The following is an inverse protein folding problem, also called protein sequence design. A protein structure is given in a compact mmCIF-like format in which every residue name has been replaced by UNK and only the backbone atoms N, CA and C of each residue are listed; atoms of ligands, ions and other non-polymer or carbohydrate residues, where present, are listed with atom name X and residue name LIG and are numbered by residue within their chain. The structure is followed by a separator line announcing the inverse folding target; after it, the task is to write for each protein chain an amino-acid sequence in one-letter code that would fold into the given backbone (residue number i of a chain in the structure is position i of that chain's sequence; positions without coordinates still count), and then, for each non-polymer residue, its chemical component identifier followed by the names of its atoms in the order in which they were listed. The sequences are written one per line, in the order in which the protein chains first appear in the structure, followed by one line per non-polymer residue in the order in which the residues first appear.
data_IF_243320575333
#
_entry.id   IF_243320575333
#
_cell.length_a   1.000
_cell.length_b   1.000
_cell.length_c   1.000
_cell.angle_alpha   90.00
_cell.angle_beta   90.00
_cell.angle_gamma   90.00
#
_symmetry.space_group_name_H-M   'P 1'
#
loop_
_entity.id
_entity.type
_entity.pdbx_description
1 polymer ?
#
# COMPACT_ATOMS: atom_id res chain seq x y z
N UNK A 1 -6.57 20.68 14.86
CA UNK A 1 -7.04 21.21 16.35
C UNK A 1 -5.47 21.57 16.97
N UNK A 2 -4.96 22.84 17.47
CA UNK A 2 -3.88 22.81 18.01
C UNK A 2 -3.62 23.03 19.74
N UNK A 3 -2.22 22.57 20.29
CA UNK A 3 -2.28 22.17 21.43
C UNK A 3 -0.37 22.48 21.58
N UNK A 4 -0.12 22.94 23.22
CA UNK A 4 0.75 23.52 23.62
C UNK A 4 1.57 22.70 22.88
N UNK A 5 3.11 23.04 22.96
CA UNK A 5 4.33 22.40 22.17
C UNK A 5 4.25 22.36 20.66
N UNK A 6 3.75 23.15 19.97
CA UNK A 6 3.75 23.13 18.64
C UNK A 6 2.51 21.71 18.02
N UNK A 7 1.99 21.14 18.79
CA UNK A 7 1.36 19.84 18.25
C UNK A 7 -0.03 19.75 17.70
N UNK A 8 0.01 19.01 16.79
CA UNK A 8 -1.76 19.41 16.53
C UNK A 8 -1.80 18.25 15.90
N UNK A 9 -3.77 17.97 15.43
CA UNK A 9 -4.58 16.94 15.22
C UNK A 9 -4.82 17.23 13.95
N UNK A 10 -4.92 16.79 12.87
CA UNK A 10 -5.48 17.14 11.38
C UNK A 10 -6.39 16.23 10.64
N UNK A 11 -7.78 16.84 10.46
CA UNK A 11 -8.22 15.64 9.83
C UNK A 11 -8.72 16.40 8.34
N UNK A 12 -8.44 15.52 7.70
CA UNK A 12 -8.50 16.18 6.18
C UNK A 12 -10.02 15.80 5.48
N UNK A 13 -10.33 16.80 4.92
CA UNK A 13 -11.61 16.66 4.02
C UNK A 13 -12.01 15.32 3.31
N UNK A 14 -11.27 14.62 2.96
CA UNK A 14 -10.84 13.13 2.70
C UNK A 14 -11.25 11.77 3.89
N UNK A 15 -11.25 12.33 4.58
CA UNK A 15 -11.66 11.48 6.44
C UNK A 15 -12.92 11.20 6.50
N UNK A 16 -13.41 12.85 6.16
CA UNK A 16 -15.04 13.21 6.62
C UNK A 16 -15.53 12.59 5.48
N UNK A 17 -15.35 11.90 4.08
CA UNK A 17 -15.90 11.46 3.15
C UNK A 17 -16.40 12.59 2.56
N UNK A 18 -15.36 14.27 2.99
CA UNK A 18 -15.55 15.34 1.95
C UNK A 18 -15.02 15.16 0.57
N UNK A 19 -15.64 15.16 -0.81
CA UNK A 19 -15.29 15.37 -1.75
C UNK A 19 -15.25 16.91 -1.80
N UNK A 20 -14.08 17.34 -2.17
CA UNK A 20 -13.80 18.60 -2.14
C UNK A 20 -13.57 19.55 -3.38
N UNK A 21 -14.12 18.55 -4.56
CA UNK A 21 -14.08 18.80 -5.57
C UNK A 21 -15.38 19.80 -6.08
N UNK A 22 -15.08 20.87 -6.70
CA UNK A 22 -16.23 22.20 -6.87
C UNK A 22 -17.53 21.60 -7.72
N UNK A 23 -16.96 20.19 -8.39
CA UNK A 23 -18.41 20.04 -9.15
C UNK A 23 -19.33 18.95 -8.09
N UNK A 24 -18.69 17.95 -7.03
CA UNK A 24 -19.36 17.63 -6.13
C UNK A 24 -20.06 18.46 -5.85
N UNK A 25 -19.66 19.26 -4.64
CA UNK A 25 -20.15 20.53 -3.74
C UNK A 25 -21.45 21.13 -4.71
N UNK A 26 -21.14 21.44 -6.01
CA UNK A 26 -22.46 21.85 -6.78
C UNK A 26 -23.07 20.88 -7.15
N UNK A 27 -22.82 19.70 -7.78
CA UNK A 27 -24.22 18.43 -7.37
C UNK A 27 -24.95 18.59 -6.39
N UNK A 28 -24.40 18.22 -5.41
CA UNK A 28 -24.88 18.25 -4.03
C UNK A 28 -25.95 19.21 -3.71
N UNK A 29 -25.46 20.56 -3.79
CA UNK A 29 -26.34 21.53 -3.58
C UNK A 29 -27.52 22.01 -4.67
N UNK A 30 -27.04 21.42 -5.85
CA UNK A 30 -27.94 21.09 -7.33
C UNK A 30 -28.83 20.10 -7.11
N UNK A 31 -28.70 19.22 -6.46
CA UNK A 31 -29.93 18.09 -6.06
C UNK A 31 -30.53 18.38 -5.03
N UNK A 32 -30.22 19.12 -4.05
CA UNK A 32 -30.97 19.59 -2.84
C UNK A 32 -32.63 20.45 -3.33
N UNK A 33 -33.60 19.46 -3.00
CA UNK A 33 -34.48 19.72 -2.69
C UNK A 33 -35.53 19.78 -4.41
N UNK A 34 -34.36 18.91 -5.07
CA UNK A 34 -34.92 18.56 -6.47
C UNK A 34 -35.13 17.10 -6.39
N UNK A 35 -35.11 16.46 -5.60
CA UNK A 35 -35.31 14.79 -5.60
C UNK A 35 -36.15 14.40 -4.75
N UNK A 36 -37.02 15.16 -4.67
CA UNK A 36 -38.38 14.60 -3.96
C UNK A 36 -39.31 14.88 -5.38
N UNK A 37 -40.53 14.60 -4.75
CA UNK A 37 -41.83 14.78 -5.06
C UNK A 37 -42.32 16.39 -5.46
N UNK A 38 -43.23 16.85 -6.15
CA UNK A 38 -43.43 18.36 -6.31
C UNK A 38 -43.26 19.15 -4.86
N UNK A 39 -44.36 18.75 -3.79
CA UNK A 39 -44.88 18.76 -2.76
C UNK A 39 -43.43 19.16 -1.87
N UNK A 40 -42.88 17.75 -1.62
CA UNK A 40 -41.47 17.87 -1.07
C UNK A 40 -40.25 18.67 -1.11
N UNK A 41 -40.18 19.29 -2.49
CA UNK A 41 -39.63 20.06 -3.18
C UNK A 41 -40.01 21.62 -2.56
N UNK A 42 -40.93 21.85 -2.87
CA UNK A 42 -41.92 23.11 -2.33
C UNK A 42 -41.07 23.49 -1.19
N UNK A 43 -41.89 22.64 0.25
CA UNK A 43 -41.39 22.61 1.27
C UNK A 43 -40.17 22.80 1.42
N UNK A 44 -39.36 22.10 1.06
CA UNK A 44 -37.76 22.36 1.48
C UNK A 44 -37.21 23.76 0.79
N UNK A 45 -37.43 23.66 -0.44
CA UNK A 45 -37.40 25.26 -0.86
C UNK A 45 -37.46 26.20 0.00
N UNK A 46 -38.92 26.61 0.11
CA UNK A 46 -39.13 27.31 0.97
C UNK A 46 -38.37 27.57 2.60
N UNK A 47 -38.02 26.04 3.28
CA UNK A 47 -37.59 26.22 4.27
C UNK A 47 -35.70 26.67 3.68
N UNK A 48 -35.23 26.37 2.69
CA UNK A 48 -34.07 27.18 1.91
C UNK A 48 -34.32 28.53 2.26
N UNK A 49 -35.27 29.15 1.69
CA UNK A 49 -35.52 30.81 1.49
C UNK A 49 -35.30 31.29 2.89
N UNK A 50 -36.52 30.77 3.86
CA UNK A 50 -36.29 31.45 5.55
C UNK A 50 -35.41 30.42 6.48
N UNK A 51 -34.25 29.67 6.41
CA UNK A 51 -33.60 29.07 7.21
C UNK A 51 -32.22 29.32 6.69
N UNK A 52 -32.01 29.10 5.37
CA UNK A 52 -30.89 28.40 4.69
C UNK A 52 -30.47 26.74 4.99
N UNK A 53 -29.65 26.38 4.38
CA UNK A 53 -29.79 24.76 4.16
C UNK A 53 -27.69 24.62 4.26
N UNK A 54 -27.18 24.41 4.75
CA UNK A 54 -25.85 24.49 5.14
C UNK A 54 -25.76 22.27 4.27
N UNK A 55 -25.53 22.97 3.03
CA UNK A 55 -24.59 21.44 1.91
C UNK A 55 -24.02 20.74 2.56
N UNK A 56 -23.26 21.34 3.72
CA UNK A 56 -21.70 20.77 3.89
C UNK A 56 -21.83 19.40 4.94
N UNK A 57 -23.14 19.97 5.95
CA UNK A 57 -23.77 18.90 6.54
C UNK A 57 -24.31 17.31 6.27
N UNK A 58 -24.92 17.68 5.10
CA UNK A 58 -25.23 16.62 4.30
C UNK A 58 -24.23 15.14 3.98
N UNK A 59 -22.93 15.86 3.48
CA UNK A 59 -21.89 15.12 3.39
C UNK A 59 -21.20 14.58 3.86
N UNK A 60 -21.32 14.69 5.79
CA UNK A 60 -20.74 13.95 6.73
C UNK A 60 -21.95 12.53 6.91
N UNK A 61 -22.59 12.82 6.35
CA UNK A 61 -23.27 10.76 6.41
C UNK A 61 -22.72 9.66 6.42
N UNK A 62 -21.75 10.20 5.20
CA UNK A 62 -20.76 8.69 5.23
C UNK A 62 -19.05 8.80 6.00
N UNK A 63 -19.49 9.34 6.58
CA UNK A 63 -17.90 9.45 7.75
C UNK A 63 -18.48 8.27 8.63
N UNK A 64 -17.03 7.76 8.64
CA UNK A 64 -16.58 6.73 9.62
C UNK A 64 -16.47 7.14 11.01
N UNK A 65 -17.17 7.86 11.51
CA UNK A 65 -17.16 8.23 13.00
C UNK A 65 -16.08 7.82 14.32
N UNK A 66 -16.25 6.16 13.85
CA UNK A 66 -15.80 5.43 15.10
C UNK A 66 -14.22 5.16 14.49
N UNK A 67 -13.87 4.55 13.63
CA UNK A 67 -12.47 5.08 12.86
C UNK A 67 -11.98 6.06 13.31
N UNK A 68 -12.95 7.18 12.74
CA UNK A 68 -11.96 8.48 12.64
C UNK A 68 -11.69 8.85 14.53
N UNK A 69 -12.45 8.48 15.24
CA UNK A 69 -12.53 8.60 17.27
C UNK A 69 -11.91 7.73 17.20
N UNK A 70 -11.35 6.54 16.74
CA UNK A 70 -10.23 5.45 17.55
C UNK A 70 -8.92 6.55 17.28
N UNK A 71 -8.64 6.75 15.72
CA UNK A 71 -7.65 7.88 14.84
C UNK A 71 -7.45 8.64 16.11
N UNK A 72 -8.29 9.30 16.54
CA UNK A 72 -8.15 11.02 17.15
C UNK A 72 -7.47 10.58 18.62
N UNK A 73 -8.52 9.39 19.66
CA UNK A 73 -8.08 9.23 20.64
C UNK A 73 -6.59 8.48 20.83
N UNK A 74 -6.13 7.76 19.83
CA UNK A 74 -4.67 7.72 19.84
C UNK A 74 -3.46 8.37 19.67
N UNK A 75 -4.03 9.82 18.60
CA UNK A 75 -2.80 10.74 18.43
C UNK A 75 -2.88 11.83 19.75
N UNK A 76 -4.05 11.99 20.26
CA UNK A 76 -4.07 12.36 21.37
C UNK A 76 -3.58 12.31 22.34
N UNK A 77 -3.29 10.62 22.77
CA UNK A 77 -2.60 9.69 23.45
C UNK A 77 -1.03 9.98 23.49
N UNK A 78 -0.45 10.15 22.31
CA UNK A 78 0.70 9.92 21.60
C UNK A 78 0.92 12.01 21.84
N UNK A 79 -0.25 12.32 22.34
CA UNK A 79 0.67 13.58 22.01
C UNK A 79 0.59 13.95 23.86
N UNK A 80 -0.24 13.49 24.76
CA UNK A 80 -0.18 13.61 26.40
C UNK A 80 1.99 12.99 26.47
N UNK A 81 1.54 11.88 25.98
CA UNK A 81 3.56 11.67 26.01
C UNK A 81 4.33 12.53 25.66
N UNK A 82 3.82 13.06 24.53
CA UNK A 82 4.56 14.10 24.26
C UNK A 82 5.16 15.62 24.80
N UNK A 83 3.87 15.90 25.47
CA UNK A 83 3.97 16.85 26.01
C UNK A 83 4.15 16.62 27.46
N UNK A 84 4.43 15.55 27.88
CA UNK A 84 4.97 15.25 29.21
C UNK A 84 6.33 14.94 29.39
N UNK A 85 6.78 14.96 27.70
CA UNK A 85 7.99 14.97 27.01
C UNK A 85 8.55 15.93 26.93
N UNK A 86 8.01 17.18 26.84
CA UNK A 86 8.54 18.34 26.48
C UNK A 86 9.80 19.02 27.19
N UNK A 87 9.96 18.37 28.43
CA UNK A 87 11.10 18.90 29.28
C UNK A 87 11.87 17.62 29.64
N UNK A 88 12.17 16.65 28.47
CA UNK A 88 12.72 15.55 28.59
C UNK A 88 13.70 15.97 26.82
N UNK A 89 14.75 15.39 27.16
CA UNK A 89 16.23 15.24 25.93
C UNK A 89 16.36 14.04 26.38
N UNK A 90 16.96 13.28 25.40
CA UNK A 90 17.38 11.73 25.12
C UNK A 90 19.17 12.23 24.71
N UNK A 91 19.78 11.98 25.84
CA UNK A 91 21.13 12.03 25.97
C UNK A 91 22.04 10.86 25.21
N UNK A 92 21.83 10.47 23.75
CA UNK A 92 22.21 9.23 23.79
C UNK A 92 24.14 9.24 23.84
N UNK A 93 25.16 10.29 23.78
CA UNK A 93 26.36 10.25 24.53
C UNK A 93 26.50 9.82 25.85
N UNK A 94 25.86 9.86 26.52
CA UNK A 94 26.31 9.50 27.98
C UNK A 94 24.89 8.52 28.43
N UNK A 95 24.11 8.08 27.82
CA UNK A 95 23.12 7.22 27.95
C UNK A 95 22.66 7.64 29.42
N UNK A 96 22.32 8.86 29.19
CA UNK A 96 20.91 9.74 29.99
C UNK A 96 20.02 10.08 29.33
N UNK A 97 18.64 10.80 30.51
CA UNK A 97 17.68 11.02 30.04
C UNK A 97 17.88 13.10 30.65
N UNK A 98 17.92 13.80 30.27
CA UNK A 98 17.69 15.65 31.16
C UNK A 98 16.34 15.53 31.34
N UNK A 99 16.00 15.84 32.18
CA UNK A 99 14.71 16.19 32.42
C UNK A 99 14.80 17.74 33.28
N UNK A 100 13.54 18.45 32.66
CA UNK A 100 13.03 19.20 33.37
C UNK A 100 12.42 19.45 34.67
N UNK A 101 13.18 19.74 36.17
CA UNK A 101 12.10 19.51 37.05
C UNK A 101 10.49 20.36 37.14
N UNK A 102 9.96 19.74 37.78
CA UNK A 102 8.91 20.63 38.26
C UNK A 102 7.78 21.54 37.03
N UNK A 103 7.72 20.06 35.64
CA UNK A 103 7.69 20.80 34.72
C UNK A 103 5.96 20.29 34.50
N UNK A 104 4.98 20.95 34.59
CA UNK A 104 3.69 21.14 34.73
C UNK A 104 3.28 19.80 33.81
N UNK A 105 2.69 18.18 34.35
CA UNK A 105 1.66 17.50 33.79
C UNK A 105 0.74 18.49 32.99
N UNK A 106 0.53 18.07 31.83
CA UNK A 106 -0.57 18.40 30.52
C UNK A 106 -1.21 17.48 30.39
N UNK A 107 -2.23 16.53 31.24
CA UNK A 107 -2.72 15.61 30.46
C UNK A 107 -4.58 15.97 29.77
N UNK A 108 -4.18 15.52 28.15
CA UNK A 108 -5.27 15.44 27.84
C UNK A 108 -6.37 14.06 27.76
N UNK A 109 -7.61 14.13 28.02
CA UNK A 109 -8.35 12.90 27.79
C UNK A 109 -8.59 12.68 26.37
N UNK A 110 -8.12 11.60 25.98
CA UNK A 110 -8.24 11.58 24.41
C UNK A 110 -9.43 11.33 23.96
N UNK A 111 -10.36 10.97 24.83
CA UNK A 111 -12.01 10.68 24.72
C UNK A 111 -12.58 12.13 24.53
N UNK A 112 -12.46 13.21 25.35
CA UNK A 112 -12.62 14.41 25.47
C UNK A 112 -11.92 15.08 24.04
N UNK A 113 -10.97 15.18 23.65
CA UNK A 113 -10.40 15.40 22.62
C UNK A 113 -11.15 15.02 21.15
N UNK A 114 -11.45 14.02 21.47
CA UNK A 114 -12.30 12.84 20.06
C UNK A 114 -13.09 13.48 20.21
N UNK A 115 -14.08 14.00 21.29
CA UNK A 115 -15.81 14.57 21.12
C UNK A 115 -15.70 15.66 20.56
N UNK A 116 -14.71 16.22 20.80
CA UNK A 116 -14.30 17.93 20.48
C UNK A 116 -14.25 18.16 18.95
N UNK A 117 -13.31 17.18 18.48
CA UNK A 117 -12.83 17.29 17.14
C UNK A 117 -14.56 16.96 16.19
N UNK A 118 -15.07 15.89 16.84
CA UNK A 118 -16.01 15.50 16.19
C UNK A 118 -16.98 16.37 15.78
N UNK A 119 -17.33 16.66 17.58
CA UNK A 119 -18.17 17.93 17.27
C UNK A 119 -18.06 18.95 16.67
N UNK A 120 -17.30 19.53 16.61
CA UNK A 120 -16.96 21.08 15.77
C UNK A 120 -16.71 20.66 14.16
N UNK A 121 -16.76 19.48 14.01
CA UNK A 121 -16.69 18.86 12.57
C UNK A 121 -18.17 19.18 12.23
N UNK A 122 -18.84 18.45 12.99
CA UNK A 122 -20.45 18.17 12.65
C UNK A 122 -21.38 19.53 13.16
N UNK A 123 -20.23 20.42 13.74
CA UNK A 123 -20.85 21.98 13.83
C UNK A 123 -20.50 22.81 12.56
N UNK A 124 -19.72 21.97 11.58
CA UNK A 124 -19.46 22.88 10.14
C UNK A 124 -18.10 23.61 10.23
N UNK A 125 -17.43 23.52 11.95
CA UNK A 125 -16.44 24.42 11.85
C UNK A 125 -15.00 24.29 11.55
N UNK A 126 -14.65 24.37 10.08
CA UNK A 126 -13.65 23.39 9.70
C UNK A 126 -12.22 24.98 9.77
N UNK A 127 -11.31 24.49 10.16
CA UNK A 127 -9.96 25.54 10.39
C UNK A 127 -9.38 24.97 11.47
N UNK A 128 -8.42 25.78 11.78
CA UNK A 128 -7.22 25.67 12.85
C UNK A 128 -8.34 26.24 14.22
N UNK A 129 -7.97 25.35 14.94
CA UNK A 129 -8.47 25.36 16.75
C UNK A 129 -7.52 25.03 18.10
N UNK A 130 -7.37 25.96 18.77
CA UNK A 130 -7.16 26.15 19.82
C UNK A 130 -7.95 24.26 20.58
N UNK A 131 -7.21 24.13 21.49
CA UNK A 131 -8.11 23.37 22.16
C UNK A 131 -7.61 23.44 23.29
N UNK A 132 -8.20 23.65 24.66
CA UNK A 132 -8.43 24.60 25.91
C UNK A 132 -8.08 23.70 26.68
N UNK A 133 -6.51 23.33 27.09
CA UNK A 133 -5.43 22.70 28.72
C UNK A 133 -5.62 23.94 29.19
N UNK A 134 -6.05 23.35 30.67
CA UNK A 134 -6.11 23.63 32.19
C UNK A 134 -4.03 23.67 32.21
N UNK A 135 -3.69 24.61 32.13
CA UNK A 135 -2.43 24.80 32.83
C UNK A 135 -1.89 25.14 34.20
N UNK A 136 -2.99 25.09 34.65
CA UNK A 136 -3.27 25.86 36.01
C UNK A 136 -3.13 24.63 37.53
N UNK A 137 -2.82 23.62 36.99
CA UNK A 137 -2.55 22.67 38.10
C UNK A 137 -1.26 22.32 38.59
N UNK A 138 -1.40 22.25 40.10
CA UNK A 138 -0.11 22.35 40.80
C UNK A 138 0.67 20.78 41.05
N UNK A 139 -0.12 19.90 39.72
CA UNK A 139 0.10 18.82 39.77
C UNK A 139 1.23 18.62 39.15
N UNK A 140 2.88 18.60 40.08
CA UNK A 140 4.07 18.39 39.18
C UNK A 140 4.20 16.76 39.03
N UNK A 141 4.98 16.93 38.07
CA UNK A 141 5.69 14.84 37.21
C UNK A 141 6.47 14.45 38.36
N UNK A 142 6.30 13.77 39.27
CA UNK A 142 6.56 12.29 39.67
C UNK A 142 8.08 12.12 39.54
N UNK A 143 8.56 11.72 40.00
CA UNK A 143 9.65 10.86 39.26
C UNK A 143 9.53 9.43 38.64
N UNK A 144 8.23 8.83 39.30
CA UNK A 144 7.31 7.50 39.21
C UNK A 144 6.50 8.01 37.64
N UNK A 145 5.80 8.97 37.91
CA UNK A 145 4.81 9.03 36.52
C UNK A 145 6.17 9.67 35.06
N UNK A 146 6.81 9.96 35.57
CA UNK A 146 8.11 10.42 34.66
C UNK A 146 8.53 9.40 33.95
N UNK A 147 8.80 8.02 34.79
CA UNK A 147 9.89 6.27 34.45
C UNK A 147 8.03 5.76 33.53
N UNK A 148 7.32 5.53 34.34
CA UNK A 148 5.84 5.34 33.62
C UNK A 148 5.52 5.73 32.24
N UNK A 149 5.73 7.44 32.23
CA UNK A 149 5.77 8.27 30.44
C UNK A 149 6.85 7.66 29.88
N UNK A 150 7.61 7.24 30.07
CA UNK A 150 9.20 7.52 28.85
C UNK A 150 9.66 5.88 29.14
N UNK A 151 9.72 5.15 30.19
CA UNK A 151 10.30 3.67 29.62
C UNK A 151 9.81 2.99 29.01
N UNK A 152 9.69 1.82 28.06
CA UNK A 152 9.29 1.03 27.58
C UNK A 152 10.59 0.60 26.00
N UNK A 153 9.87 -0.50 25.37
CA UNK A 153 10.83 -1.27 24.45
C UNK A 153 11.20 -0.12 23.71
N UNK A 154 12.01 -0.48 22.59
CA UNK A 154 12.35 0.20 21.52
C UNK A 154 11.06 -0.13 19.81
N UNK A 155 10.74 0.98 19.78
CA UNK A 155 9.81 0.93 18.50
C UNK A 155 10.04 0.98 17.25
N UNK A 156 10.38 0.22 15.99
CA UNK A 156 10.77 -0.07 14.83
C UNK A 156 9.77 0.83 14.31
N UNK A 157 10.12 1.51 13.27
CA UNK A 157 9.45 1.86 12.46
C UNK A 157 9.14 1.06 11.34
N UNK A 158 7.46 1.58 11.08
CA UNK A 158 6.69 0.71 10.05
C UNK A 158 6.74 1.20 8.83
N UNK A 159 5.58 0.88 8.07
CA UNK A 159 4.99 1.48 6.80
C UNK A 159 3.35 1.83 7.12
N UNK A 160 3.32 3.37 6.62
CA UNK A 160 1.77 3.79 6.77
C UNK A 160 1.42 3.55 5.16
N UNK A 161 0.68 3.06 4.89
CA UNK A 161 -0.49 2.54 3.23
C UNK A 161 -0.57 4.34 2.98
N UNK A 162 -1.40 4.80 4.30
CA UNK A 162 -2.29 5.81 3.97
C UNK A 162 -1.43 7.01 3.41
N UNK A 163 -0.16 7.13 3.93
CA UNK A 163 0.69 8.43 3.89
C UNK A 163 1.73 7.88 3.06
N UNK A 164 1.63 6.43 2.60
CA UNK A 164 2.85 6.40 1.33
C UNK A 164 4.34 6.44 2.49
N UNK A 165 4.42 6.35 3.64
CA UNK A 165 5.57 6.85 4.19
C UNK A 165 6.05 5.72 5.47
N UNK A 166 7.35 6.13 5.99
CA UNK A 166 7.15 5.48 7.14
C UNK A 166 7.61 6.16 8.60
N UNK A 167 6.28 5.45 9.25
CA UNK A 167 6.23 6.05 11.10
C UNK A 167 7.31 5.78 11.77
N UNK A 168 7.42 6.92 12.65
CA UNK A 168 8.67 7.62 13.40
C UNK A 168 8.80 5.99 14.33
N UNK A 169 9.85 5.94 14.48
CA UNK A 169 10.61 4.92 15.18
C UNK A 169 11.06 5.34 17.27
N UNK A 170 11.28 4.80 17.67
CA UNK A 170 11.16 5.39 19.49
C UNK A 170 12.43 4.40 19.55
N UNK A 171 13.21 5.22 20.94
CA UNK A 171 14.05 4.70 21.08
C UNK A 171 13.64 3.91 22.46
N UNK A 172 13.93 2.90 23.06
CA UNK A 172 13.78 2.15 24.20
C UNK A 172 14.68 3.03 25.36
N UNK A 173 13.69 3.27 26.68
CA UNK A 173 14.36 3.73 27.51
C UNK A 173 14.16 2.91 28.57
N UNK A 174 15.27 2.76 29.40
CA UNK A 174 14.56 2.22 30.97
C UNK A 174 15.69 2.77 31.80
N UNK A 175 15.19 3.02 32.93
CA UNK A 175 16.07 3.88 34.25
C UNK A 175 15.42 3.13 35.83
N UNK A 176 16.16 3.31 36.47
CA UNK A 176 16.07 2.78 37.85
C UNK A 176 15.57 3.82 38.42
N UNK A 177 14.54 3.92 39.00
CA UNK A 177 13.23 5.04 40.29
C UNK A 177 13.90 4.65 41.15
N UNK A 178 14.73 3.75 42.09
CA UNK A 178 15.14 3.81 43.41
C UNK A 178 16.38 4.55 43.42
N UNK A 179 17.63 4.08 42.00
CA UNK A 179 19.29 5.22 42.18
C UNK A 179 18.44 6.22 41.46
N UNK A 180 17.47 6.58 40.94
CA UNK A 180 17.31 8.40 40.63
C UNK A 180 16.92 9.31 41.30
N UNK A 181 16.13 8.54 42.75
CA UNK A 181 15.07 9.35 43.56
C UNK A 181 16.50 10.66 44.07
N UNK A 182 17.41 9.75 44.70
CA UNK A 182 18.12 11.28 45.18
C UNK A 182 19.17 11.92 44.58
N UNK A 183 19.10 12.08 42.96
CA UNK A 183 19.38 12.93 41.93
C UNK A 183 17.99 13.83 42.11
N UNK A 184 16.37 13.47 41.71
CA UNK A 184 15.74 14.30 41.67
C UNK A 184 15.02 15.16 42.47
N UNK A 185 15.07 14.54 44.10
CA UNK A 185 15.16 15.15 45.46
C UNK A 185 16.30 16.76 45.79
N UNK A 186 17.38 16.23 45.44
CA UNK A 186 18.65 16.96 45.37
C UNK A 186 18.34 18.10 44.38
N UNK A 187 17.36 17.91 43.15
CA UNK A 187 17.23 19.36 42.01
C UNK A 187 16.09 20.10 42.63
N UNK A 188 15.87 21.19 42.56
CA UNK A 188 14.79 22.72 42.96
C UNK A 188 14.55 21.98 41.15
N UNK A 189 12.81 22.94 41.71
CA UNK A 189 12.24 23.51 40.03
C UNK A 189 12.74 24.33 39.16
N UNK A 190 12.92 23.50 38.01
CA UNK A 190 13.23 24.49 37.00
C UNK A 190 14.80 24.11 36.74
N UNK A 191 15.36 22.94 37.32
CA UNK A 191 16.60 22.59 36.99
C UNK A 191 16.83 21.33 36.31
N UNK A 192 17.55 21.13 35.57
CA UNK A 192 17.42 19.76 34.77
C UNK A 192 18.19 18.99 35.61
N UNK A 193 17.60 17.84 36.05
CA UNK A 193 18.54 16.39 36.48
C UNK A 193 18.66 15.35 35.35
N UNK A 194 20.13 15.12 35.32
CA UNK A 194 20.45 14.18 34.22
C UNK A 194 20.14 12.65 34.90
N UNK A 195 19.26 12.19 34.73
CA UNK A 195 19.06 10.89 35.23
C UNK A 195 19.23 9.57 34.27
N UNK A 196 20.77 9.06 34.60
CA UNK A 196 21.30 7.72 33.90
C UNK A 196 20.50 6.33 33.53
N UNK A 197 20.11 6.64 32.21
CA UNK A 197 19.51 5.82 31.42
C UNK A 197 19.87 4.41 30.66
N UNK A 198 19.42 3.24 30.64
CA UNK A 198 19.35 2.71 29.07
C UNK A 198 18.76 2.70 28.15
N UNK A 199 19.73 2.80 26.83
CA UNK A 199 19.11 3.27 26.06
C UNK A 199 19.01 2.07 24.89
N UNK A 200 17.96 1.80 24.22
CA UNK A 200 17.94 0.64 23.19
C UNK A 200 17.53 1.31 21.84
N UNK A 201 18.31 1.41 21.12
CA UNK A 201 18.00 1.87 19.59
C UNK A 201 17.25 0.90 18.55
N UNK A 202 16.20 1.57 18.04
CA UNK A 202 15.31 0.58 17.33
C UNK A 202 16.16 -0.25 16.02
N UNK A 203 16.03 -1.25 15.39
CA UNK A 203 16.35 -1.79 14.65
C UNK A 203 16.06 -1.49 13.43
N UNK A 204 14.89 -0.54 13.10
CA UNK A 204 14.63 -0.11 12.17
C UNK A 204 13.96 1.53 12.12
N UNK A 205 14.73 2.08 11.75
CA UNK A 205 14.70 3.84 12.27
C UNK A 205 13.91 4.30 11.03
N UNK A 206 13.20 5.82 11.39
CA UNK A 206 12.09 5.98 10.18
C UNK A 206 13.21 6.32 9.09
N UNK A 207 13.99 6.88 9.39
CA UNK A 207 15.32 7.39 8.36
C UNK A 207 16.07 6.31 7.17
N UNK A 208 15.79 5.40 7.88
CA UNK A 208 16.24 3.56 7.76
C UNK A 208 15.51 3.61 6.66
N UNK A 209 14.02 3.00 6.83
CA UNK A 209 13.18 2.61 6.76
C UNK A 209 12.65 3.31 5.15
N UNK A 210 12.91 4.90 5.58
CA UNK A 210 12.61 5.96 4.28
C UNK A 210 13.55 5.44 3.07
N UNK A 211 14.62 5.25 3.60
CA UNK A 211 15.77 5.07 2.44
C UNK A 211 15.56 3.94 1.70
N UNK A 212 15.11 3.14 2.54
CA UNK A 212 14.77 1.54 2.05
C UNK A 212 13.72 1.38 1.17
N UNK A 213 12.27 2.23 1.32
CA UNK A 213 11.28 2.11 0.71
C UNK A 213 11.68 1.93 -1.13
N UNK A 214 11.35 0.85 -1.35
CA UNK A 214 11.38 0.80 -2.98
C UNK A 214 12.61 0.69 -3.35
N UNK A 215 14.20 0.66 -2.54
CA UNK A 215 14.81 0.49 -3.35
C UNK A 215 15.76 -0.26 -3.54
N UNK A 216 15.19 -1.80 -3.37
CA UNK A 216 15.89 -2.94 -2.90
C UNK A 216 15.02 -3.63 -4.23
N UNK A 217 15.81 -4.25 -4.87
CA UNK A 217 15.64 -5.15 -6.22
C UNK A 217 15.24 -6.89 -5.75
N UNK A 218 14.41 -7.34 -5.27
CA UNK A 218 13.88 -8.39 -5.12
C UNK A 218 13.50 -9.28 -5.50
N UNK A 219 13.79 -9.01 -6.64
CA UNK A 219 14.21 -9.85 -8.30
C UNK A 219 13.86 -9.76 -9.36
N UNK A 220 14.29 -10.39 -10.38
CA UNK A 220 14.76 -10.17 -11.86
C UNK A 220 14.66 -11.15 -12.80
N UNK A 221 13.97 -11.44 -13.66
CA UNK A 221 14.14 -12.34 -14.81
C UNK A 221 14.17 -11.74 -15.94
N UNK A 222 14.72 -12.38 -16.94
CA UNK A 222 15.11 -11.61 -18.32
C UNK A 222 14.99 -12.98 -19.17
N UNK A 223 13.51 -13.02 -20.59
CA UNK A 223 13.37 -13.98 -21.52
C UNK A 223 13.52 -13.41 -22.66
N UNK A 224 14.06 -14.10 -23.49
CA UNK A 224 14.66 -13.68 -24.79
C UNK A 224 13.68 -13.97 -26.13
N UNK A 225 13.21 -12.74 -27.10
CA UNK A 225 12.74 -12.32 -28.07
C UNK A 225 13.48 -12.88 -29.47
N UNK A 226 14.35 -13.43 -28.97
CA UNK A 226 14.82 -13.69 -30.57
C UNK A 226 14.08 -14.92 -31.26
N UNK A 227 14.03 -14.49 -32.49
CA UNK A 227 13.46 -15.00 -33.70
C UNK A 227 11.83 -15.05 -33.31
N UNK A 228 11.78 -13.96 -32.49
CA UNK A 228 10.01 -13.03 -32.70
C UNK A 228 9.66 -12.17 -33.59
N UNK A 229 8.61 -12.16 -34.37
CA UNK A 229 7.88 -11.69 -35.58
C UNK A 229 8.11 -9.72 -34.91
N UNK A 230 8.34 -9.23 -35.70
CA UNK A 230 7.69 -7.81 -35.15
C UNK A 230 7.18 -7.45 -34.56
N UNK A 231 5.74 -8.19 -35.10
CA UNK A 231 4.31 -7.56 -34.42
C UNK A 231 4.36 -8.08 -32.81
N UNK A 232 4.83 -9.61 -32.54
CA UNK A 232 4.97 -10.46 -31.62
C UNK A 232 5.92 -9.67 -30.42
N UNK A 233 7.15 -9.18 -30.80
CA UNK A 233 7.83 -7.93 -30.27
C UNK A 233 7.14 -6.63 -29.81
N UNK A 234 6.07 -6.24 -30.78
CA UNK A 234 5.32 -5.28 -30.40
C UNK A 234 4.45 -5.16 -29.67
N UNK A 235 3.80 -6.34 -29.03
CA UNK A 235 3.00 -6.74 -28.20
C UNK A 235 3.60 -7.51 -26.98
N UNK A 236 4.44 -7.67 -26.82
CA UNK A 236 5.28 -7.79 -25.72
C UNK A 236 5.57 -6.95 -24.94
N UNK A 237 6.04 -5.96 -25.77
CA UNK A 237 6.62 -4.17 -25.39
C UNK A 237 5.48 -3.61 -24.64
N UNK A 238 4.10 -3.88 -25.76
CA UNK A 238 2.84 -3.10 -25.10
C UNK A 238 2.53 -3.63 -23.65
N UNK A 239 2.90 -5.38 -23.68
CA UNK A 239 1.97 -5.44 -22.69
C UNK A 239 3.43 -5.55 -20.91
N UNK A 240 4.66 -4.89 -21.49
CA UNK A 240 5.55 -5.29 -20.40
C UNK A 240 5.23 -3.18 -19.92
N UNK A 241 4.94 -2.59 -21.10
CA UNK A 241 4.60 -0.84 -20.64
C UNK A 241 3.80 -0.91 -19.88
N UNK A 242 2.15 -1.72 -19.80
CA UNK A 242 1.20 -1.57 -19.17
C UNK A 242 1.69 -1.80 -17.63
N UNK A 243 2.01 -3.10 -17.52
CA UNK A 243 2.57 -3.57 -15.98
C UNK A 243 3.83 -2.47 -15.57
N UNK A 244 4.53 -1.91 -16.15
CA UNK A 244 5.53 -1.07 -15.80
C UNK A 244 5.14 0.05 -15.17
N UNK A 245 5.87 -0.03 -13.42
CA UNK A 245 5.04 1.35 -12.76
C UNK A 245 3.86 0.91 -12.21
N UNK A 246 3.63 -0.12 -11.72
CA UNK A 246 2.29 -0.73 -11.02
C UNK A 246 3.25 -1.11 -9.68
N UNK A 247 2.47 -0.06 -8.78
CA UNK A 247 2.95 -0.26 -7.14
C UNK A 247 2.11 -0.93 -6.58
N UNK A 248 2.09 -2.10 -5.79
CA UNK A 248 1.15 -2.89 -4.70
C UNK A 248 1.39 -2.56 -3.11
N UNK A 249 0.48 -1.59 -2.84
CA UNK A 249 0.67 -1.54 -1.27
C UNK A 249 0.31 -3.05 -0.31
N UNK A 250 0.74 -3.17 1.06
CA UNK A 250 0.69 -4.44 1.79
C UNK A 250 -1.24 -4.80 1.35
N UNK A 251 -1.14 -6.09 0.94
CA UNK A 251 -2.20 -6.79 1.00
C UNK A 251 -2.58 -6.64 -0.17
N UNK A 252 -2.65 -6.05 -1.03
CA UNK A 252 -3.11 -5.58 -2.36
C UNK A 252 -2.75 -6.74 -3.35
N UNK A 253 -3.65 -6.91 -4.41
CA UNK A 253 -3.67 -7.97 -5.30
C UNK A 253 -3.22 -7.48 -7.13
N UNK A 254 -2.50 -8.02 -7.52
CA UNK A 254 -2.58 -7.76 -8.66
C UNK A 254 -3.31 -8.58 -9.63
N UNK A 255 -3.78 -8.08 -10.55
CA UNK A 255 -4.52 -8.67 -11.77
C UNK A 255 -3.61 -8.87 -13.14
N UNK A 256 -3.22 -9.53 -13.82
CA UNK A 256 -2.37 -9.34 -14.90
C UNK A 256 -3.65 -9.42 -16.23
N UNK A 257 -4.96 -9.44 -16.07
CA UNK A 257 -5.94 -9.46 -17.40
C UNK A 257 -6.54 -8.11 -16.94
N UNK A 258 -6.44 -7.34 -15.60
CA UNK A 258 -7.32 -6.42 -15.08
C UNK A 258 -6.15 -4.83 -15.76
N UNK A 259 -5.01 -5.28 -15.56
CA UNK A 259 -3.72 -3.99 -15.59
C UNK A 259 -3.85 -3.83 -17.36
N UNK A 260 -3.09 -5.05 -17.81
CA UNK A 260 -3.10 -5.19 -19.32
C UNK A 260 -4.13 -4.57 -20.26
N UNK A 261 -5.23 -4.98 -19.76
CA UNK A 261 -6.59 -4.77 -20.51
C UNK A 261 -7.26 -5.75 -22.06
N UNK A 262 -8.20 -5.81 -22.57
CA UNK A 262 -8.23 -6.25 -23.72
C UNK A 262 -7.71 -5.85 -24.53
N UNK A 263 -6.80 -7.57 -25.51
CA UNK A 263 -5.92 -7.54 -26.74
C UNK A 263 -6.45 -6.86 -27.75
N UNK A 264 -7.03 -5.79 -28.08
CA UNK A 264 -7.38 -5.45 -29.55
C UNK A 264 -6.34 -4.76 -30.63
N UNK A 265 -6.67 -4.96 -31.30
CA UNK A 265 -6.40 -3.91 -32.52
C UNK A 265 -6.13 -2.16 -32.37
N UNK A 266 -6.98 -2.16 -31.57
CA UNK A 266 -7.67 -0.73 -31.26
C UNK A 266 -6.73 -0.33 -29.86
N UNK A 267 -6.56 -1.12 -28.98
CA UNK A 267 -5.17 -0.91 -27.71
C UNK A 267 -4.12 -1.08 -28.19
N UNK A 268 -3.44 -1.35 -29.82
CA UNK A 268 -2.51 -1.21 -30.08
C UNK A 268 -1.77 -2.29 -30.34
N UNK A 269 -2.76 -3.58 -29.94
CA UNK A 269 -2.20 -5.14 -29.93
C UNK A 269 -2.15 -5.57 -31.44
N UNK A 270 -1.44 -6.18 -32.12
CA UNK A 270 -1.19 -6.61 -33.25
C UNK A 270 -1.49 -8.32 -33.57
N UNK A 271 -1.80 -9.23 -34.86
CA UNK A 271 -1.98 -10.58 -34.73
C UNK A 271 -0.63 -11.22 -34.76
N UNK A 272 -0.20 -12.37 -34.03
CA UNK A 272 1.50 -12.77 -34.05
C UNK A 272 0.86 -13.85 -33.65
N UNK A 273 1.70 -14.73 -33.50
CA UNK A 273 1.74 -16.34 -33.44
C UNK A 273 1.56 -16.48 -31.99
N UNK A 274 0.57 -17.47 -31.92
CA UNK A 274 -0.52 -17.93 -30.38
C UNK A 274 -0.53 -19.54 -30.65
N UNK A 275 -0.71 -20.15 -29.26
CA UNK A 275 -1.13 -21.36 -29.02
C UNK A 275 -2.74 -21.37 -28.76
N UNK A 276 -3.49 -21.61 -29.30
CA UNK A 276 -4.83 -22.17 -29.41
C UNK A 276 -5.61 -23.22 -29.59
N UNK A 277 -5.95 -23.86 -28.66
CA UNK A 277 -6.71 -25.33 -29.32
C UNK A 277 -5.69 -26.58 -29.35
N UNK A 278 -4.74 -26.35 -29.27
CA UNK A 278 -3.54 -26.89 -29.61
C UNK A 278 -2.55 -26.94 -30.75
N UNK A 279 -3.47 -25.51 -31.43
CA UNK A 279 -2.68 -25.14 -33.03
C UNK A 279 -1.96 -24.00 -32.33
N UNK A 280 -1.02 -23.62 -33.20
CA UNK A 280 -0.31 -22.08 -33.59
C UNK A 280 -1.30 -21.34 -34.47
N UNK A 281 -1.78 -20.26 -33.93
CA UNK A 281 -2.76 -19.29 -34.99
C UNK A 281 -2.17 -18.11 -35.37
N UNK A 282 -2.79 -17.27 -35.76
CA UNK A 282 -2.20 -16.00 -35.53
C UNK A 282 -3.71 -15.01 -34.66
N UNK A 283 -3.51 -15.07 -33.32
CA UNK A 283 -4.19 -14.24 -32.67
C UNK A 283 -3.78 -12.39 -31.95
N UNK A 284 -4.47 -11.93 -31.85
CA UNK A 284 -4.12 -10.30 -31.62
C UNK A 284 -3.79 -10.47 -29.86
N UNK A 285 -2.77 -10.14 -29.97
CA UNK A 285 -2.09 -9.96 -29.15
C UNK A 285 -1.32 -11.53 -28.49
N UNK A 286 -0.38 -12.28 -29.54
CA UNK A 286 0.13 -13.12 -29.50
C UNK A 286 1.81 -12.50 -28.85
N UNK A 287 2.25 -13.67 -28.27
CA UNK A 287 3.51 -13.55 -27.05
C UNK A 287 3.02 -12.79 -25.87
N UNK A 288 1.87 -12.12 -25.54
CA UNK A 288 2.03 -12.06 -24.25
C UNK A 288 2.21 -12.87 -22.93
N UNK A 289 1.83 -14.13 -22.98
CA UNK A 289 1.92 -15.04 -22.15
C UNK A 289 3.83 -14.81 -21.39
N UNK A 290 4.65 -14.45 -22.23
CA UNK A 290 6.29 -14.44 -22.36
C UNK A 290 6.12 -13.32 -20.53
N UNK A 291 5.63 -12.16 -20.79
CA UNK A 291 5.48 -10.74 -20.05
C UNK A 291 4.84 -11.53 -18.93
N UNK A 292 3.61 -12.50 -18.90
CA UNK A 292 2.93 -13.33 -17.54
C UNK A 292 3.70 -13.87 -16.68
N UNK A 293 4.71 -15.38 -17.51
CA UNK A 293 5.38 -15.93 -17.54
C UNK A 293 7.05 -14.93 -16.60
N UNK A 294 7.49 -14.14 -16.87
CA UNK A 294 8.92 -13.44 -16.48
C UNK A 294 7.87 -12.80 -15.19
N UNK A 295 7.18 -12.37 -15.47
CA UNK A 295 6.44 -11.56 -13.93
C UNK A 295 6.00 -12.60 -12.81
N UNK A 296 5.22 -14.34 -13.11
CA UNK A 296 5.00 -15.38 -12.63
C UNK A 296 6.50 -15.85 -11.31
N UNK A 297 7.42 -15.45 -12.52
CA UNK A 297 9.20 -15.75 -11.82
C UNK A 297 9.32 -15.05 -11.05
N UNK A 298 9.22 -13.61 -10.99
CA UNK A 298 9.43 -12.43 -10.48
C UNK A 298 8.84 -12.32 -9.15
N UNK A 299 7.87 -12.57 -9.26
CA UNK A 299 6.40 -12.80 -7.90
C UNK A 299 6.80 -13.80 -6.74
N UNK A 300 7.38 -15.03 -7.79
CA UNK A 300 7.78 -16.45 -6.53
C UNK A 300 9.36 -16.02 -6.03
N UNK A 301 10.27 -15.38 -6.71
CA UNK A 301 11.48 -15.46 -6.08
C UNK A 301 11.50 -14.20 -5.39
N UNK A 302 10.14 -12.92 -5.09
CA UNK A 302 10.04 -12.41 -4.14
C UNK A 302 9.36 -12.70 -3.07
N UNK A 303 8.92 -13.59 -3.12
CA UNK A 303 8.21 -14.63 -2.04
C UNK A 303 6.84 -14.04 -1.99
N UNK A 304 6.28 -13.36 -3.41
CA UNK A 304 4.84 -13.48 -3.18
C UNK A 304 4.11 -14.42 -3.03
N UNK A 305 2.47 -14.19 -2.26
CA UNK A 305 1.63 -15.03 -2.38
C UNK A 305 0.85 -14.96 -3.57
N UNK A 306 0.85 -16.35 -4.40
CA UNK A 306 0.59 -16.36 -5.87
C UNK A 306 -0.86 -17.10 -5.36
N UNK A 307 -2.15 -16.53 -6.39
CA UNK A 307 -3.47 -16.42 -6.03
C UNK A 307 -4.15 -17.46 -6.79
N UNK A 308 -3.69 -17.00 -8.54
CA UNK A 308 -4.15 -17.58 -9.18
C UNK A 308 -2.90 -17.46 -10.61
N UNK A 309 -2.97 -18.93 -11.19
CA UNK A 309 -2.05 -19.21 -11.96
C UNK A 309 -2.08 -20.49 -12.88
N UNK A 310 -2.23 -20.55 -14.47
CA UNK A 310 -2.86 -22.11 -14.83
C UNK A 310 -1.07 -21.83 -15.90
N UNK A 311 -0.83 -23.08 -16.01
CA UNK A 311 0.40 -23.15 -16.84
C UNK A 311 0.23 -23.47 -18.61
N UNK A 312 0.72 -23.06 -19.46
CA UNK A 312 0.44 -23.24 -20.65
C UNK A 312 -0.07 -24.79 -20.97
N UNK A 313 -0.87 -24.79 -22.03
CA UNK A 313 -1.18 -26.01 -22.45
C UNK A 313 0.49 -26.81 -23.32
N UNK A 314 0.66 -26.15 -23.64
CA UNK A 314 2.05 -26.76 -24.12
C UNK A 314 3.48 -26.71 -22.90
N UNK A 315 4.18 -26.74 -23.33
CA UNK A 315 5.86 -26.40 -23.02
C UNK A 315 6.29 -25.18 -23.56
N UNK A 316 6.53 -24.45 -23.32
CA UNK A 316 7.12 -23.06 -23.48
C UNK A 316 8.73 -22.83 -23.27
N UNK A 317 9.73 -22.44 -24.37
CA UNK A 317 10.84 -22.43 -24.81
C UNK A 317 11.36 -21.32 -23.92
N UNK A 318 10.92 -20.52 -23.52
CA UNK A 318 11.75 -19.20 -23.24
C UNK A 318 11.88 -18.95 -21.38
N UNK A 319 11.39 -20.12 -20.96
CA UNK A 319 11.20 -20.25 -19.28
C UNK A 319 11.11 -21.63 -19.12
N UNK A 320 11.58 -21.94 -17.60
CA UNK A 320 11.79 -23.09 -17.24
C UNK A 320 10.12 -23.58 -16.87
N UNK A 321 10.23 -25.51 -17.30
CA UNK A 321 9.09 -26.13 -17.26
C UNK A 321 8.82 -25.92 -15.68
N UNK A 322 7.22 -25.88 -15.76
CA UNK A 322 6.50 -24.82 -14.06
C UNK A 322 6.54 -23.85 -13.76
N UNK A 323 6.87 -22.70 -14.15
CA UNK A 323 7.31 -21.41 -14.38
C UNK A 323 7.00 -20.49 -15.10
N UNK A 324 5.94 -20.77 -15.57
CA UNK A 324 5.11 -20.15 -17.16
C UNK A 324 3.91 -20.14 -16.43
N UNK A 325 3.32 -18.82 -17.08
CA UNK A 325 1.86 -18.26 -16.62
C UNK A 325 1.04 -17.95 -17.66
N UNK A 326 0.01 -19.14 -18.58
CA UNK A 326 -0.75 -18.18 -19.44
C UNK A 326 -1.62 -17.76 -18.92
N UNK A 327 -2.29 -16.88 -19.91
CA UNK A 327 -3.41 -15.67 -19.27
C UNK A 327 -3.61 -15.11 -21.05
N UNK A 328 -5.24 -15.42 -21.12
CA UNK A 328 -5.99 -14.77 -22.01
C UNK A 328 -7.42 -13.79 -21.38
N UNK A 329 -7.76 -12.90 -22.19
CA UNK A 329 -8.50 -11.89 -21.82
C UNK A 329 -10.17 -13.31 -21.67
N UNK A 330 -10.68 -13.01 -20.60
CA UNK A 330 -12.43 -14.35 -20.88
C UNK A 330 -11.57 -15.97 -20.04
N UNK A 331 -10.41 -15.82 -19.87
CA UNK A 331 -9.89 -17.43 -20.04
C UNK A 331 -8.69 -17.22 -18.83
N UNK A 332 -7.59 -17.85 -18.93
CA UNK A 332 -6.69 -18.13 -18.07
C UNK A 332 -6.10 -16.51 -17.30
N UNK A 333 -5.60 -16.53 -16.39
CA UNK A 333 -6.06 -15.23 -15.44
C UNK A 333 -4.51 -15.45 -14.71
N UNK A 334 -3.40 -14.43 -14.10
CA UNK A 334 -2.66 -14.57 -13.02
C UNK A 334 -2.91 -13.69 -12.41
N UNK A 335 -2.87 -13.91 -11.23
CA UNK A 335 -3.04 -12.84 -10.11
C UNK A 335 -2.23 -13.37 -8.41
N UNK A 336 -1.59 -12.22 -8.09
CA UNK A 336 -0.80 -12.44 -6.57
C UNK A 336 -0.95 -11.24 -6.18
N UNK A 337 -0.79 -11.84 -4.56
CA UNK A 337 -0.74 -10.25 -3.33
C UNK A 337 0.27 -10.41 -2.91
N UNK A 338 0.83 -8.91 -3.21
CA UNK A 338 1.42 -8.29 -2.00
C UNK A 338 1.03 -8.47 -0.33
N UNK A 339 2.01 -9.74 -0.24
CA UNK A 339 2.03 -10.42 1.34
C UNK A 339 3.12 -9.72 2.23
N UNK A 340 4.06 -8.77 1.46
CA UNK A 340 5.33 -8.20 2.92
C UNK A 340 4.25 -6.71 3.19
N UNK A 341 5.06 -6.53 4.98
CA UNK A 341 5.03 -5.56 5.21
C UNK A 341 5.00 -3.80 4.42
N UNK A 342 5.59 -3.88 3.24
CA UNK A 342 6.22 -3.05 2.52
C UNK A 342 5.55 -2.90 1.35
N UNK A 343 5.41 -1.60 0.51
CA UNK A 343 5.20 -1.67 -1.43
C UNK A 343 6.30 -2.29 -2.08
N UNK A 344 5.71 -2.63 -2.96
CA UNK A 344 6.44 -3.15 -3.95
C UNK A 344 5.99 -2.59 -5.39
N UNK A 345 7.24 -2.24 -6.88
CA UNK A 345 6.71 -1.72 -7.79
C UNK A 345 7.11 -3.08 -8.62
N UNK A 346 6.61 -3.28 -9.80
CA UNK A 346 6.87 -3.74 -10.67
C UNK A 346 7.59 -2.95 -12.11
N UNK A 347 8.27 -2.84 -12.61
CA UNK A 347 9.51 -2.83 -13.49
C UNK A 347 9.41 -3.57 -14.56
N UNK A 348 9.14 -3.54 -15.81
CA UNK A 348 9.27 -4.20 -16.81
C UNK A 348 9.71 -3.48 -18.55
N UNK A 349 9.96 -4.09 -19.04
CA UNK A 349 10.90 -3.54 -20.27
C UNK A 349 11.25 -4.39 -21.63
N UNK A 350 11.25 -4.03 -22.61
CA UNK A 350 11.96 -4.37 -23.39
C UNK A 350 13.47 -4.27 -24.07
N UNK A 351 13.65 -4.43 -24.16
CA UNK A 351 15.30 -3.93 -24.33
C UNK A 351 16.62 -5.25 -25.24
N UNK A 352 17.46 -4.90 -26.22
CA UNK A 352 18.18 -5.61 -26.70
C UNK A 352 17.77 -7.72 -26.74
N UNK A 353 16.23 -7.15 -28.11
CA UNK A 353 16.07 -8.53 -28.00
C UNK A 353 15.09 -9.26 -26.99
N UNK A 354 14.87 -8.94 -25.48
CA UNK A 354 14.74 -9.69 -24.53
C UNK A 354 13.59 -8.54 -23.90
N UNK A 355 12.43 -9.50 -23.02
CA UNK A 355 11.71 -9.04 -21.71
C UNK A 355 12.79 -9.16 -20.73
N UNK A 356 12.62 -7.86 -19.67
CA UNK A 356 12.83 -7.66 -18.14
C UNK A 356 11.70 -7.34 -17.56
N UNK A 357 11.61 -8.50 -16.48
CA UNK A 357 10.99 -7.82 -15.50
C UNK A 357 11.55 -7.98 -13.88
N UNK A 358 11.52 -7.04 -13.17
CA UNK A 358 12.11 -6.66 -11.92
C UNK A 358 10.65 -6.09 -10.93
N UNK A 359 11.01 -7.04 -9.43
CA UNK A 359 10.17 -6.25 -8.87
C UNK A 359 10.84 -6.50 -7.38
N UNK A 360 10.52 -4.47 -7.47
CA UNK A 360 11.49 -3.71 -6.23
C UNK A 360 10.59 -3.40 -4.90
N UNK A 361 11.24 -3.10 -3.68
CA UNK A 361 10.79 -3.34 -2.41
C UNK A 361 11.34 -3.23 -1.93
N UNK A 362 11.11 -3.68 -0.38
CA UNK A 362 11.71 -2.84 1.06
C UNK A 362 12.46 -5.07 1.27
N UNK A 363 14.17 -4.99 1.27
CA UNK A 363 14.23 -5.94 1.98
C UNK A 363 14.74 -5.67 3.33
N UNK A 364 14.48 -5.91 4.33
CA UNK A 364 14.57 -5.61 6.02
C UNK A 364 15.83 -6.54 6.39
N UNK A 365 15.67 -8.05 5.93
CA UNK A 365 16.18 -8.99 6.91
C UNK A 365 17.16 -9.72 5.86
N UNK A 366 17.23 -9.72 4.69
CA UNK A 366 17.86 -10.44 3.61
C UNK A 366 17.41 -11.17 3.40
N UNK A 367 16.37 -11.92 3.10
CA UNK A 367 16.03 -13.47 3.41
C UNK A 367 16.04 -13.61 1.98
N UNK A 368 16.23 -14.52 1.04
CA UNK A 368 15.87 -14.93 -0.17
C UNK A 368 15.22 -15.83 -0.89
N UNK A 369 14.89 -16.08 -1.74
CA UNK A 369 13.95 -17.23 -2.69
C UNK A 369 15.14 -18.12 -3.66
N UNK A 370 14.86 -19.58 -3.54
CA UNK A 370 15.75 -20.13 -4.83
C UNK A 370 14.57 -21.18 -4.72
N UNK A 371 14.26 -20.70 -6.41
CA UNK A 371 13.10 -21.68 -7.37
C UNK A 371 13.96 -22.95 -7.50
N UNK A 372 13.00 -24.11 -7.36
CA UNK A 372 13.92 -25.61 -8.69
C UNK A 372 12.78 -26.37 -8.42
N UNK A 373 13.12 -26.99 -9.48
CA UNK A 373 11.93 -27.92 -10.24
C UNK A 373 12.06 -29.61 -10.91
N UNK A 374 11.12 -30.33 -10.85
CA UNK A 374 11.63 -31.57 -11.28
C UNK A 374 10.36 -31.30 -12.32
N UNK A 375 11.40 -32.20 -13.37
CA UNK A 375 10.23 -32.54 -14.44
C UNK A 375 10.26 -34.11 -15.60
N UNK A 376 9.39 -34.36 -15.68
CA UNK A 376 9.25 -36.10 -15.81
C UNK A 376 7.86 -36.41 -17.50
N UNK A 377 8.87 -36.22 -18.70
CA UNK A 377 7.92 -36.08 -19.81
C UNK A 377 7.10 -34.69 -19.73
N UNK A 378 6.08 -34.45 -19.69
CA UNK A 378 5.01 -33.22 -19.71
C UNK A 378 5.02 -32.81 -18.48
N UNK A 379 5.48 -33.35 -17.54
CA UNK A 379 4.65 -32.88 -16.05
C UNK A 379 6.07 -32.52 -15.21
N UNK A 380 5.80 -31.17 -14.57
CA UNK A 380 7.00 -30.41 -13.65
C UNK A 380 5.99 -30.08 -12.31
N UNK A 381 7.26 -30.10 -11.70
CA UNK A 381 6.98 -30.18 -10.08
C UNK A 381 7.49 -28.87 -9.66
N UNK A 382 7.61 -27.68 -9.39
CA UNK A 382 7.94 -26.66 -8.37
C UNK A 382 8.04 -26.25 -6.92
N UNK A 383 9.23 -25.94 -7.20
CA UNK A 383 9.55 -26.00 -5.17
C UNK A 383 9.94 -24.76 -5.31
N UNK A 384 9.31 -23.26 -4.33
CA UNK A 384 9.79 -22.03 -3.44
C UNK A 384 10.83 -23.10 -2.04
N UNK A 385 11.84 -22.42 -2.32
CA UNK A 385 13.14 -23.10 -0.83
C UNK A 385 13.50 -21.15 -0.19
N UNK A 386 12.65 -20.68 1.06
CA UNK A 386 13.26 -19.42 1.50
C UNK A 386 14.59 -19.82 2.50
N UNK A 387 15.43 -18.84 2.34
CA UNK A 387 16.46 -19.09 2.86
C UNK A 387 16.81 -17.31 3.75
N UNK A 388 17.18 -17.55 5.24
CA UNK A 388 17.33 -16.27 5.81
C UNK A 388 18.96 -15.99 5.09
N UNK A 389 19.31 -14.79 6.13
CA UNK A 389 20.41 -13.82 5.05
C UNK A 389 21.94 -14.59 5.39
N UNK A 390 21.74 -15.97 6.14
CA UNK A 390 22.61 -16.50 6.85
C UNK A 390 23.27 -17.70 5.76
N UNK A 391 22.05 -18.11 5.17
CA UNK A 391 22.15 -19.26 4.09
C UNK A 391 21.28 -20.19 4.75
N UNK A 392 20.67 -20.22 6.02
CA UNK A 392 19.73 -21.07 6.55
C UNK A 392 18.13 -21.18 6.03
N UNK A 393 17.76 -22.63 5.62
CA UNK A 393 16.69 -22.83 5.20
C UNK A 393 15.74 -22.67 6.23
N UNK A 394 14.98 -21.61 5.91
CA UNK A 394 13.39 -21.38 6.56
C UNK A 394 12.30 -22.23 6.06
N UNK A 395 12.09 -22.63 5.11
CA UNK A 395 10.46 -23.31 4.18
C UNK A 395 11.45 -24.29 3.29
N UNK A 396 10.43 -24.93 3.08
CA UNK A 396 10.46 -25.43 1.75
C UNK A 396 8.97 -25.81 0.98
N UNK A 397 8.87 -25.92 0.08
CA UNK A 397 7.37 -25.43 0.06
C UNK A 397 6.87 -26.03 -1.86
N UNK A 398 6.11 -27.12 -1.66
CA UNK A 398 5.32 -26.81 -3.46
C UNK A 398 4.44 -26.00 -3.82
N UNK A 399 5.01 -25.14 -4.89
CA UNK A 399 4.52 -23.83 -5.73
C UNK A 399 3.76 -24.46 -6.35
N UNK A 400 3.65 -25.44 -7.41
CA UNK A 400 2.90 -25.72 -8.77
C UNK A 400 3.16 -27.13 -8.73
N UNK A 401 1.93 -27.80 -9.41
CA UNK A 401 2.42 -28.47 -10.59
C UNK A 401 1.40 -28.43 -11.33
N UNK A 402 2.74 -28.66 -12.99
CA UNK A 402 2.19 -28.18 -13.59
C UNK A 402 1.92 -29.52 -14.87
N UNK A 403 0.68 -29.96 -15.72
CA UNK A 403 0.84 -30.91 -16.86
C UNK A 403 0.85 -30.05 -18.27
N UNK A 404 1.44 -30.02 -18.83
CA UNK A 404 1.42 -30.21 -20.29
C UNK A 404 1.19 -30.75 -21.27
N UNK A 405 1.04 -30.97 -22.78
CA UNK A 405 0.39 -31.75 -23.35
C UNK A 405 1.34 -31.75 -24.50
N UNK A 406 1.46 -32.85 -25.40
CA UNK A 406 2.45 -32.65 -26.98
C UNK A 406 1.71 -32.38 -28.11
N UNK A 407 2.56 -31.32 -28.98
CA UNK A 407 1.71 -31.36 -30.36
C UNK A 407 1.81 -32.24 -30.73
N UNK A 408 0.46 -32.24 -31.20
CA UNK A 408 -0.01 -33.51 -32.01
C UNK A 408 -0.12 -32.65 -33.53
N UNK A 409 0.57 -33.42 -33.51
CA UNK A 409 1.35 -33.10 -35.64
C UNK A 409 0.64 -33.86 -36.20
N UNK A 410 -1.16 -34.24 -35.90
CA UNK A 410 -1.94 -34.63 -37.16
C UNK A 410 -2.87 -33.67 -37.25
N UNK A 411 -2.94 -33.15 -38.49
CA UNK A 411 -4.08 -31.94 -38.71
C UNK A 411 -6.08 -32.41 -38.16
N UNK A 412 -6.27 -31.90 -36.96
CA UNK A 412 -7.67 -32.45 -36.67
C UNK A 412 -8.65 -31.72 -37.39
N UNK A 413 -9.32 -32.41 -38.05
CA UNK A 413 -9.98 -31.97 -38.84
C UNK A 413 -11.19 -30.81 -38.69
N UNK A 414 -10.86 -29.37 -39.24
CA UNK A 414 -11.77 -28.01 -38.99
C UNK A 414 -13.43 -28.67 -38.66
N UNK A 415 -13.92 -27.99 -37.44
CA UNK A 415 -15.08 -28.41 -37.33
C UNK A 415 -15.93 -27.85 -38.33
N UNK A 416 -17.19 -27.70 -39.25
CA UNK A 416 -17.94 -27.09 -40.48
C UNK A 416 -18.11 -25.85 -39.55
N UNK A 417 -18.35 -24.61 -39.96
CA UNK A 417 -18.99 -23.85 -38.74
C UNK A 417 -20.47 -24.16 -38.86
N UNK A 418 -21.27 -24.20 -37.30
CA UNK A 418 -22.55 -23.96 -37.83
C UNK A 418 -23.23 -22.70 -37.77
N UNK A 419 -24.10 -22.94 -38.75
CA UNK A 419 -24.62 -21.54 -38.89
C UNK A 419 -25.88 -21.25 -38.29
N UNK A 420 -25.67 -20.64 -36.60
CA UNK A 420 -26.52 -19.85 -36.22
C UNK A 420 -25.96 -18.89 -35.59
N UNK A 421 -26.19 -17.84 -35.20
CA UNK A 421 -26.27 -16.88 -34.31
C UNK A 421 -26.98 -16.69 -33.03
N UNK A 422 -26.42 -17.00 -32.02
CA UNK A 422 -26.62 -17.50 -30.69
C UNK A 422 -26.73 -15.37 -29.69
N UNK A 423 -28.38 -15.03 -29.88
CA UNK A 423 -28.15 -13.26 -29.46
C UNK A 423 -27.46 -13.05 -27.98
N UNK A 424 -26.23 -12.67 -28.29
CA UNK A 424 -25.54 -12.11 -27.16
C UNK A 424 -26.29 -11.60 -26.01
N UNK A 425 -26.31 -11.65 -25.03
CA UNK A 425 -26.61 -10.98 -23.76
C UNK A 425 -25.97 -9.54 -23.82
N UNK A 426 -26.84 -8.74 -23.74
CA UNK A 426 -26.26 -6.90 -23.44
C UNK A 426 -25.70 -6.97 -22.32
N UNK A 427 -24.07 -6.44 -22.11
CA UNK A 427 -23.44 -6.80 -21.11
C UNK A 427 -24.24 -5.76 -19.92
N UNK A 428 -24.37 -5.87 -18.96
CA UNK A 428 -24.81 -5.05 -17.89
C UNK A 428 -23.06 -4.24 -17.63
N UNK A 429 -23.50 -2.48 -17.59
CA UNK A 429 -22.15 -1.89 -17.33
C UNK A 429 -21.45 -2.46 -15.99
N UNK A 430 -20.03 -2.79 -15.95
CA UNK A 430 -18.95 -3.16 -14.68
C UNK A 430 -18.81 -1.34 -14.10
N UNK A 431 -18.96 -1.56 -13.13
CA UNK A 431 -18.47 -0.06 -12.62
C UNK A 431 -16.78 -0.15 -13.36
N UNK A 432 -16.37 0.95 -14.13
CA UNK A 432 -14.77 1.37 -13.83
C UNK A 432 -14.30 1.41 -12.94
N UNK A 433 -12.85 0.91 -12.89
CA UNK A 433 -11.71 1.05 -11.89
C UNK A 433 -11.14 2.27 -11.64
N UNK A 434 -11.39 2.79 -10.17
CA UNK A 434 -11.03 4.11 -10.39
C UNK A 434 -9.33 4.27 -10.97
N UNK A 435 -8.72 5.14 -11.60
CA UNK A 435 -7.29 5.29 -12.08
C UNK A 435 -6.73 5.66 -10.61
N UNK A 436 -5.75 4.36 -10.54
CA UNK A 436 -4.47 4.65 -9.33
C UNK A 436 -3.85 6.02 -9.43
N UNK A 437 -3.62 6.90 -8.69
CA UNK A 437 -3.25 8.18 -8.44
C UNK A 437 -2.07 8.25 -9.21
N UNK A 438 -1.33 8.76 -10.17
CA UNK A 438 -0.54 8.61 -10.36
C UNK A 438 0.56 9.59 -9.10
N UNK A 439 1.70 8.69 -8.51
CA UNK A 439 2.57 9.35 -7.35
C UNK A 439 3.96 9.33 -8.38
N UNK A 440 3.87 11.05 -8.34
CA UNK A 440 5.16 11.05 -8.50
C UNK A 440 6.13 11.46 -9.57
N UNK A 441 5.65 12.82 -10.15
CA UNK A 441 6.51 13.57 -11.03
C UNK A 441 8.21 13.78 -10.44
N UNK A 442 9.48 13.99 -10.53
CA UNK A 442 10.52 14.22 -10.06
C UNK A 442 10.29 16.24 -10.58
N UNK A 443 9.96 16.97 -10.54
CA UNK A 443 10.04 18.12 -10.85
C UNK A 443 11.28 18.33 -11.56
N UNK A 444 11.21 18.63 -13.01
CA UNK A 444 11.68 19.83 -13.57
C UNK A 444 13.39 21.03 -12.61
N UNK A 445 14.47 20.14 -12.83
CA UNK A 445 15.59 21.09 -12.53
C UNK A 445 15.83 21.67 -13.56
N UNK A 446 15.11 23.33 -13.61
CA UNK A 446 15.40 23.98 -14.81
C UNK A 446 17.12 24.10 -15.21
N UNK A 447 17.62 24.48 -16.18
CA UNK A 447 18.87 24.70 -16.03
C UNK A 447 18.73 26.08 -16.02
N UNK A 448 19.84 27.10 -15.11
CA UNK A 448 20.40 27.96 -15.16
C UNK A 448 21.97 28.45 -14.79
#
# INVERSE_FOLDING_TARGET
MTFPGNRSITVTATEIGFDATPDAAAETAYAYGRSGNVFTNFFTWLRCAFKGHDVASDNLADMDADALRTRIEREAAEINVSLSAGSIEIDEAHSAILVVKGASMITLDPAAVADRVLSDIRAGKFGTSAYPVDMSGDDKMTLQELHDAVCGDPVNAGYDPETQSATESKVGIQFDVAAAQPLWDAAANGDTVTIPATLTQPEMTQERLQQHLLADKLATKTTSLSGSSSNRITNVKLAAEKINGVILQPGQTFSYNDVVGQRTKANGFKEAGAYSNGQVVQEVGGGICQVSSTLYYCAMVSNLKINTRTCHYFPVAYIEPGMDAAVSWGGPEFKFTNNRDYPIEIKAYVQNGSVTVEIWGTDVDGSYVKMSYTSEGLRATTYRTVYDKDGNQISHTLEANSTYHSHDTTPKPTPTPSTAPKPTPTPTPQPQPTPYPSVYDPGDAGED
#
